data_IF_825956148738
#
_entry.id   IF_825956148738
#
_cell.length_a   1.000
_cell.length_b   1.000
_cell.length_c   1.000
_cell.angle_alpha   90.00
_cell.angle_beta   90.00
_cell.angle_gamma   90.00
#
_symmetry.space_group_name_H-M   'P 1'
#
loop_
_entity.id
_entity.type
_entity.pdbx_description
1 polymer ?
#
# COMPACT_ATOMS: atom_id res chain seq x y z
N UNK A 1 -40.17 -23.11 11.76
CA UNK A 1 -38.74 -22.88 11.16
C UNK A 1 -38.85 -21.51 10.53
N UNK A 2 -37.90 -20.16 11.30
CA UNK A 2 -37.86 -18.96 11.06
C UNK A 2 -36.91 -18.96 9.88
N UNK A 3 -37.38 -18.53 8.56
CA UNK A 3 -35.67 -18.40 7.66
C UNK A 3 -35.41 -17.19 8.27
N UNK A 4 -34.04 -17.46 8.66
CA UNK A 4 -33.48 -16.16 9.13
C UNK A 4 -33.12 -15.29 8.01
N UNK A 5 -33.71 -14.95 6.74
CA UNK A 5 -33.38 -14.01 5.96
C UNK A 5 -32.15 -12.99 6.43
N UNK A 6 -31.36 -13.48 6.01
CA UNK A 6 -29.77 -12.49 6.18
C UNK A 6 -29.98 -11.46 5.30
N UNK A 7 -30.25 -10.41 6.66
CA UNK A 7 -30.42 -9.25 5.29
C UNK A 7 -29.35 -8.87 4.77
N UNK A 8 -28.66 -9.14 3.35
CA UNK A 8 -27.11 -8.91 2.61
C UNK A 8 -27.32 -7.63 1.78
N UNK A 9 -26.85 -6.64 2.06
CA UNK A 9 -27.06 -5.29 1.49
C UNK A 9 -25.64 -5.02 0.63
N UNK A 10 -25.25 -5.77 -0.39
CA UNK A 10 -24.04 -5.81 -1.41
C UNK A 10 -24.02 -4.57 -1.52
N UNK A 11 -25.01 -3.65 -1.95
CA UNK A 11 -24.43 -2.04 -2.31
C UNK A 11 -24.55 -1.16 -1.21
N UNK A 12 -24.90 -1.16 0.04
CA UNK A 12 -24.50 -0.46 1.13
C UNK A 12 -22.68 -0.83 1.34
N UNK A 13 -22.45 -2.39 1.58
CA UNK A 13 -20.91 -2.50 1.73
C UNK A 13 -20.26 -1.94 0.21
N UNK A 14 -20.35 -1.62 -0.89
CA UNK A 14 -19.67 -1.48 -1.99
C UNK A 14 -19.64 0.15 -1.27
N UNK A 15 -20.45 0.66 -1.52
CA UNK A 15 -20.87 2.31 -0.98
C UNK A 15 -19.59 2.65 0.15
N UNK A 16 -19.65 1.52 1.32
CA UNK A 16 -19.15 2.12 2.11
C UNK A 16 -17.30 1.65 1.96
N UNK A 17 -17.04 0.98 1.31
CA UNK A 17 -15.95 0.93 0.36
C UNK A 17 -15.69 2.02 -0.54
N UNK A 18 -16.69 2.79 -1.53
CA UNK A 18 -15.60 3.72 -2.65
C UNK A 18 -15.78 5.12 -1.23
N UNK A 19 -16.32 4.94 -0.52
CA UNK A 19 -16.59 6.27 0.51
C UNK A 19 -15.30 6.45 1.38
N UNK A 20 -14.96 5.06 1.86
CA UNK A 20 -13.43 5.08 2.35
C UNK A 20 -12.29 5.28 1.73
N UNK A 21 -12.11 4.66 0.22
CA UNK A 21 -10.98 5.12 -0.64
C UNK A 21 -11.10 6.62 -1.13
N UNK A 22 -12.30 7.38 -0.78
CA UNK A 22 -12.15 8.86 -1.44
C UNK A 22 -11.89 9.46 0.46
N UNK A 23 -11.90 8.92 1.41
CA UNK A 23 -11.37 9.76 2.86
C UNK A 23 -9.97 9.47 2.39
N UNK A 24 -9.41 8.22 1.96
CA UNK A 24 -7.99 7.63 2.46
C UNK A 24 -7.24 8.54 1.09
N UNK A 25 -7.47 8.75 -0.10
CA UNK A 25 -7.40 9.51 -1.29
C UNK A 25 -7.26 11.13 -0.72
N UNK A 26 -7.82 11.65 -0.10
CA UNK A 26 -7.83 12.95 0.59
C UNK A 26 -7.06 13.20 1.53
N UNK A 27 -6.87 11.96 2.06
CA UNK A 27 -5.65 12.18 3.38
C UNK A 27 -4.06 12.00 2.82
N UNK A 28 -3.76 11.53 1.90
CA UNK A 28 -2.66 11.35 1.22
C UNK A 28 -2.63 12.45 -0.09
N UNK A 29 -3.66 13.41 -0.38
CA UNK A 29 -3.52 13.98 -1.52
C UNK A 29 -3.02 15.44 -0.46
N UNK A 30 -3.54 15.72 0.82
CA UNK A 30 -2.90 16.73 1.52
C UNK A 30 -1.56 16.67 1.98
N UNK A 31 -1.29 15.21 2.64
CA UNK A 31 0.39 14.97 2.48
C UNK A 31 1.11 15.12 1.21
N UNK A 32 0.60 14.84 -0.24
CA UNK A 32 1.31 15.30 -1.17
C UNK A 32 1.58 16.82 -2.17
N UNK A 33 0.32 17.48 -0.98
CA UNK A 33 0.73 19.19 -1.45
C UNK A 33 1.86 19.70 -0.18
N UNK A 34 1.61 18.93 0.53
CA UNK A 34 2.54 19.66 2.07
C UNK A 34 4.10 19.15 1.29
N UNK A 35 4.53 18.03 0.99
CA UNK A 35 5.50 17.54 0.32
C UNK A 35 6.08 18.57 -0.94
N UNK A 36 5.07 18.79 -1.40
CA UNK A 36 5.63 19.68 -2.64
C UNK A 36 5.89 20.95 -2.17
N UNK A 37 4.70 21.47 -1.22
CA UNK A 37 5.31 23.11 -0.76
C UNK A 37 6.39 22.69 -0.47
N UNK A 38 7.09 21.92 1.13
CA UNK A 38 8.41 21.77 0.95
C UNK A 38 9.51 21.76 0.45
N UNK A 39 9.07 21.17 -0.76
CA UNK A 39 10.19 20.95 -2.03
C UNK A 39 10.46 22.24 -2.23
N UNK A 40 9.19 23.17 -2.45
CA UNK A 40 9.24 24.54 -3.23
C UNK A 40 10.35 25.45 -2.47
N UNK A 41 10.07 25.44 -1.72
CA UNK A 41 10.70 25.99 -0.31
C UNK A 41 12.04 25.90 -0.06
N UNK A 42 12.65 24.55 -0.32
CA UNK A 42 14.19 23.78 0.09
C UNK A 42 14.40 23.31 -1.31
N UNK A 43 14.23 23.50 -1.99
CA UNK A 43 14.86 22.40 -3.40
C UNK A 43 16.51 21.90 -3.56
N UNK A 44 16.70 22.53 -3.01
CA UNK A 44 18.76 22.41 -2.71
C UNK A 44 18.74 20.70 -1.93
N UNK A 45 17.99 21.10 -0.75
CA UNK A 45 18.16 20.21 0.48
C UNK A 45 17.39 18.94 0.28
N UNK A 46 16.18 19.11 -0.90
CA UNK A 46 15.20 18.10 -0.91
C UNK A 46 16.09 17.10 -2.22
N UNK A 47 16.58 17.72 -3.34
CA UNK A 47 17.26 17.21 -4.20
C UNK A 47 18.73 16.21 -3.61
N UNK A 48 19.25 16.67 -2.50
CA UNK A 48 20.28 16.07 -2.08
C UNK A 48 20.26 14.53 -0.97
N UNK A 49 19.23 15.30 -0.24
CA UNK A 49 17.83 13.97 0.26
C UNK A 49 17.45 12.85 -0.58
N UNK A 50 17.33 13.33 -2.11
CA UNK A 50 16.82 12.07 -2.50
C UNK A 50 17.65 11.23 -3.02
N UNK A 51 19.39 11.58 -3.11
CA UNK A 51 19.94 11.10 -3.61
C UNK A 51 20.63 10.36 -2.83
N UNK A 52 20.49 10.23 -1.33
CA UNK A 52 20.19 9.13 -0.54
C UNK A 52 19.19 8.02 -0.71
N UNK A 53 18.30 7.94 -1.74
CA UNK A 53 17.34 6.85 -1.56
C UNK A 53 17.90 6.28 -2.78
N UNK A 54 18.09 4.59 -2.60
CA UNK A 54 18.30 3.71 -3.77
C UNK A 54 16.67 3.20 -4.74
N UNK A 55 17.21 4.49 -5.99
CA UNK A 55 16.34 4.37 -7.16
C UNK A 55 15.70 2.87 -7.27
N UNK A 56 16.86 1.98 -7.60
CA UNK A 56 16.85 0.57 -7.88
C UNK A 56 15.89 -0.22 -7.20
N UNK A 57 16.34 -0.08 -5.58
CA UNK A 57 15.10 -1.20 -4.82
C UNK A 57 13.98 -0.39 -5.00
N UNK A 58 13.67 1.29 -5.30
CA UNK A 58 12.51 1.77 -5.32
C UNK A 58 11.77 0.88 -6.52
N UNK A 59 12.19 0.76 -7.66
CA UNK A 59 11.72 0.49 -8.90
C UNK A 59 12.04 -1.26 -8.77
N UNK A 60 12.31 -1.75 -8.30
CA UNK A 60 11.77 -3.22 -7.53
C UNK A 60 10.58 -3.29 -7.15
N UNK A 61 10.77 -2.82 -5.57
CA UNK A 61 9.31 -2.41 -5.16
C UNK A 61 8.20 -2.02 -6.01
N UNK A 62 8.41 -0.95 -6.66
CA UNK A 62 7.30 -0.86 -7.56
C UNK A 62 6.91 -1.73 -8.67
N UNK A 63 7.39 -2.87 -9.19
CA UNK A 63 7.28 -3.71 -9.91
C UNK A 63 6.32 -4.90 -9.08
N UNK A 64 7.26 -5.11 -8.02
CA UNK A 64 6.51 -5.95 -7.05
C UNK A 64 4.65 -5.84 -6.93
N UNK A 65 5.08 -4.75 -6.63
CA UNK A 65 3.23 -4.21 -6.69
C UNK A 65 2.61 -4.30 -7.24
N UNK A 66 3.28 -3.59 -8.63
CA UNK A 66 2.29 -3.57 -9.88
C UNK A 66 2.08 -5.23 -9.98
N UNK A 67 2.49 -6.20 -10.20
CA UNK A 67 2.07 -7.37 -10.07
C UNK A 67 1.45 -8.20 -9.20
N UNK A 68 1.45 -7.35 -8.09
CA UNK A 68 0.94 -8.10 -6.92
C UNK A 68 -0.37 -7.93 -6.87
N UNK A 69 -0.78 -6.69 -7.47
CA UNK A 69 -2.14 -5.85 -8.08
C UNK A 69 -2.68 -6.37 -9.28
N UNK A 70 -1.93 -7.05 -9.99
CA UNK A 70 -2.29 -7.51 -11.46
C UNK A 70 -3.01 -9.04 -10.98
N UNK A 71 -2.49 -9.99 -9.87
CA UNK A 71 -2.62 -11.20 -9.00
C UNK A 71 -4.07 -11.43 -8.51
N UNK A 72 -4.22 -9.97 -7.46
CA UNK A 72 -5.64 -9.79 -7.19
C UNK A 72 -6.67 -9.56 -8.26
N UNK A 73 -6.63 -8.76 -9.48
CA UNK A 73 -7.52 -8.46 -10.25
C UNK A 73 -7.77 -9.94 -11.59
N UNK A 74 -6.81 -10.53 -11.02
CA UNK A 74 -7.16 -11.89 -12.15
C UNK A 74 -7.61 -12.73 -10.62
N UNK A 75 -7.42 -12.93 -9.36
CA UNK A 75 -8.11 -13.68 -8.66
C UNK A 75 -9.59 -13.48 -8.07
N UNK A 76 -10.14 -11.98 -8.51
CA UNK A 76 -11.65 -11.50 -9.08
C UNK A 76 -12.25 -12.14 -9.82
N UNK A 77 -11.30 -12.37 -11.25
CA UNK A 77 -11.82 -13.31 -12.01
C UNK A 77 -12.13 -14.33 -12.17
N UNK A 78 -10.91 -15.26 -11.18
CA UNK A 78 -10.91 -16.09 -11.33
C UNK A 78 -12.38 -16.58 -10.30
N UNK A 79 -12.56 -16.42 -9.02
CA UNK A 79 -13.60 -16.45 -8.35
C UNK A 79 -15.02 -16.60 -9.50
N UNK A 80 -15.04 -15.58 -10.13
CA UNK A 80 -16.46 -15.21 -10.98
C UNK A 80 -16.40 -16.49 -12.21
N UNK A 81 -15.21 -16.83 -12.55
CA UNK A 81 -15.01 -18.43 -13.32
C UNK A 81 -15.33 -19.41 -12.60
N UNK A 82 -15.63 -19.41 -11.13
CA UNK A 82 -16.02 -20.51 -10.15
C UNK A 82 -14.17 -21.36 -9.88
N UNK A 83 -13.27 -20.82 -10.57
CA UNK A 83 -12.02 -22.07 -10.49
C UNK A 83 -11.16 -21.64 -8.72
N UNK A 84 -11.69 -21.95 -8.07
CA UNK A 84 -11.39 -22.17 -6.90
C UNK A 84 -9.72 -22.47 -6.36
N UNK A 85 -9.23 -22.77 -7.04
CA UNK A 85 -7.45 -23.51 -7.51
C UNK A 85 -6.82 -22.00 -7.22
N UNK A 86 -7.19 -21.57 -8.72
CA UNK A 86 -6.87 -20.36 -9.42
C UNK A 86 -6.69 -19.20 -8.63
N UNK A 87 -7.74 -18.52 -7.73
CA UNK A 87 -8.52 -17.81 -7.10
C UNK A 87 -7.57 -18.36 -5.37
N UNK A 88 -7.22 -19.01 -5.06
CA UNK A 88 -6.26 -19.38 -3.86
C UNK A 88 -4.21 -18.81 -4.18
N UNK A 89 -4.21 -19.72 -5.52
CA UNK A 89 -3.17 -19.32 -5.84
C UNK A 89 -2.33 -18.32 -6.07
N UNK A 90 -3.33 -17.46 -6.12
CA UNK A 90 -3.24 -15.89 -7.12
C UNK A 90 -3.39 -14.98 -5.67
N UNK A 91 -4.24 -15.33 -4.91
CA UNK A 91 -4.16 -15.07 -3.64
C UNK A 91 -3.07 -15.06 -2.32
N UNK A 92 -2.66 -16.06 -2.94
CA UNK A 92 -1.07 -16.65 -1.94
C UNK A 92 0.02 -15.95 -3.00
N UNK A 93 0.03 -15.92 -3.82
CA UNK A 93 1.12 -15.39 -4.60
C UNK A 93 1.06 -13.28 -4.43
N UNK A 94 -0.39 -12.86 -4.30
CA UNK A 94 -0.61 -11.45 -3.62
C UNK A 94 0.18 -11.45 -2.69
N UNK A 95 -0.02 -11.66 -1.44
CA UNK A 95 0.66 -12.26 -0.18
C UNK A 95 2.16 -12.09 -0.07
N UNK A 96 2.56 -13.25 -1.05
CA UNK A 96 3.99 -13.86 -1.32
C UNK A 96 4.79 -12.42 -1.55
N UNK A 97 4.55 -11.46 -2.73
CA UNK A 97 4.75 -10.92 -3.14
C UNK A 97 4.39 -9.31 -2.14
N UNK A 98 3.39 -8.98 -1.46
CA UNK A 98 3.17 -7.95 -0.37
C UNK A 98 4.38 -8.34 0.41
N UNK A 99 4.69 -9.45 1.08
CA UNK A 99 5.63 -9.83 2.23
C UNK A 99 7.15 -9.42 1.46
N UNK A 100 7.54 -9.85 0.20
CA UNK A 100 8.51 -9.34 -0.48
C UNK A 100 9.25 -7.73 -0.43
N UNK A 101 7.99 -7.52 -0.92
CA UNK A 101 8.22 -5.59 -0.50
C UNK A 101 8.60 -4.98 1.07
N UNK A 102 7.70 -5.68 1.81
CA UNK A 102 7.88 -5.09 3.32
C UNK A 102 8.89 -5.29 3.25
N UNK A 103 9.43 -6.93 2.93
CA UNK A 103 10.77 -7.28 3.49
C UNK A 103 12.29 -6.32 2.96
N UNK A 104 12.07 -5.58 1.73
CA UNK A 104 13.09 -5.08 1.03
C UNK A 104 12.93 -3.57 1.81
N UNK A 105 11.85 -3.20 2.11
CA UNK A 105 11.46 -1.90 2.84
C UNK A 105 11.79 -1.64 4.44
N UNK A 106 12.08 -3.22 5.12
CA UNK A 106 12.37 -3.23 5.90
C UNK A 106 14.20 -2.75 6.43
N UNK A 107 14.76 -3.53 5.23
CA UNK A 107 15.87 -3.66 5.35
C UNK A 107 16.68 -2.20 4.71
N UNK A 108 16.11 -1.34 3.51
CA UNK A 108 16.34 0.07 3.46
C UNK A 108 16.21 1.57 4.44
N UNK A 109 15.09 0.83 5.36
CA UNK A 109 14.99 1.27 6.75
C UNK A 109 16.10 0.99 7.51
N UNK A 110 16.06 -0.13 8.16
CA UNK A 110 17.40 -0.40 9.19
C UNK A 110 18.53 0.16 8.42
N UNK A 111 19.15 0.17 7.20
CA UNK A 111 20.45 0.40 6.66
C UNK A 111 20.23 2.26 6.97
N UNK A 112 19.24 3.09 7.28
CA UNK A 112 19.08 4.82 7.43
C UNK A 112 19.26 4.68 8.93
N UNK A 113 18.49 3.86 9.56
CA UNK A 113 18.43 3.62 11.05
C UNK A 113 19.89 3.17 11.45
N UNK A 114 20.68 2.86 10.52
CA UNK A 114 22.10 2.13 11.35
C UNK A 114 22.94 3.46 10.74
N UNK A 115 22.75 4.35 10.14
CA UNK A 115 23.34 5.60 9.54
C UNK A 115 22.55 6.77 10.64
N UNK A 116 22.21 6.51 11.67
CA UNK A 116 21.76 7.34 12.94
C UNK A 116 20.23 8.74 12.29
N UNK A 117 19.73 8.52 10.60
CA UNK A 117 19.08 8.92 10.09
C UNK A 117 17.81 8.69 10.75
N UNK A 118 17.13 9.02 11.80
CA UNK A 118 15.91 8.87 12.04
C UNK A 118 15.04 10.05 12.59
N UNK A 119 13.71 10.16 12.55
CA UNK A 119 12.80 11.27 12.67
C UNK A 119 12.99 11.35 14.63
N UNK A 120 13.71 12.67 14.70
CA UNK A 120 13.93 13.02 16.13
C UNK A 120 15.44 12.36 16.35
N UNK A 121 16.66 12.18 16.05
CA UNK A 121 17.79 12.51 15.77
C UNK A 121 18.44 13.43 16.01
N UNK A 122 19.44 13.25 16.76
CA UNK A 122 20.30 14.56 16.90
C UNK A 122 21.35 15.24 15.30
N UNK A 123 21.71 13.90 14.36
CA UNK A 123 22.65 13.96 13.53
C UNK A 123 21.68 14.51 12.59
N UNK A 124 20.79 14.15 12.58
CA UNK A 124 19.47 14.74 11.46
C UNK A 124 19.09 16.01 11.26
N UNK A 125 19.00 16.49 13.07
CA UNK A 125 19.03 17.46 12.98
C UNK A 125 20.22 18.91 12.72
N UNK A 126 21.37 18.16 12.68
CA UNK A 126 22.85 18.62 11.95
C UNK A 126 22.85 19.01 10.79
N UNK A 127 22.41 17.89 10.32
CA UNK A 127 22.57 17.77 8.61
C UNK A 127 21.60 19.44 7.73
N UNK A 128 20.72 19.93 8.55
CA UNK A 128 19.86 21.10 7.70
C UNK A 128 18.42 21.04 8.17
N UNK A 129 17.71 22.01 8.27
CA UNK A 129 15.74 22.17 7.89
C UNK A 129 15.70 21.69 7.36
N UNK A 130 16.25 21.52 5.92
CA UNK A 130 15.29 20.94 4.58
C UNK A 130 15.55 20.17 4.49
N UNK A 131 16.63 18.80 4.88
CA UNK A 131 16.72 17.48 4.98
C UNK A 131 15.93 17.01 6.23
N UNK A 132 15.88 17.46 6.98
CA UNK A 132 14.66 17.30 8.29
C UNK A 132 13.80 16.86 7.96
N UNK A 133 13.07 18.12 6.93
CA UNK A 133 11.81 17.87 6.87
C UNK A 133 11.43 16.91 5.66
N UNK A 134 12.19 16.63 4.80
CA UNK A 134 12.45 15.61 4.10
C UNK A 134 12.12 14.26 4.21
N UNK A 135 13.08 13.84 5.11
CA UNK A 135 13.09 12.60 5.63
C UNK A 135 11.96 12.50 6.35
N UNK A 136 11.75 13.06 7.31
CA UNK A 136 10.33 13.31 8.11
C UNK A 136 9.29 12.81 7.66
N UNK A 137 8.99 13.60 6.46
CA UNK A 137 7.91 13.23 5.24
C UNK A 137 8.12 11.81 4.98
N UNK A 138 9.21 11.51 4.44
CA UNK A 138 9.73 10.30 3.63
C UNK A 138 9.13 9.29 4.93
N UNK A 139 9.84 9.22 5.89
CA UNK A 139 9.25 8.39 6.96
C UNK A 139 7.46 8.02 7.31
N UNK A 140 7.05 9.55 7.44
CA UNK A 140 5.71 9.54 7.74
C UNK A 140 4.88 8.81 6.80
N UNK A 141 5.05 9.62 5.07
CA UNK A 141 4.22 8.66 3.98
C UNK A 141 4.58 7.19 3.43
N UNK A 142 5.96 7.14 4.19
CA UNK A 142 5.94 5.61 3.99
C UNK A 142 5.39 4.92 4.87
N UNK A 143 5.53 5.44 6.35
CA UNK A 143 5.35 4.40 7.33
C UNK A 143 3.65 4.35 7.14
N UNK A 144 2.43 5.52 7.14
CA UNK A 144 1.31 5.33 6.84
C UNK A 144 1.07 4.25 5.56
N UNK A 145 1.50 4.41 4.58
CA UNK A 145 2.15 3.17 3.18
C UNK A 145 1.97 2.08 3.72
N UNK A 146 2.97 1.51 4.66
CA UNK A 146 2.95 0.67 5.09
C UNK A 146 2.49 -0.11 5.97
N UNK A 147 1.84 0.59 6.86
CA UNK A 147 0.35 0.68 7.50
C UNK A 147 -0.51 -0.18 7.02
N UNK A 148 -0.71 0.60 5.63
CA UNK A 148 -2.03 0.07 4.73
C UNK A 148 -2.01 -1.16 3.94
N UNK A 149 -0.29 -1.48 3.68
CA UNK A 149 -0.16 -2.59 3.11
C UNK A 149 -0.03 -4.16 4.16
N UNK A 150 0.38 -3.43 5.69
CA UNK A 150 -0.22 -4.54 6.81
C UNK A 150 -1.64 -4.62 6.77
N UNK A 151 -2.61 -3.81 6.85
CA UNK A 151 -3.92 -3.88 7.11
C UNK A 151 -4.19 -4.88 5.82
N UNK A 152 -4.07 -4.47 4.00
CA UNK A 152 -4.50 -5.10 3.27
C UNK A 152 -3.86 -6.41 3.50
N UNK A 153 -2.77 -6.96 3.96
CA UNK A 153 -2.44 -7.82 4.03
C UNK A 153 -3.15 -8.94 5.06
N UNK A 154 -3.54 -8.74 5.97
CA UNK A 154 -4.65 -9.11 6.41
C UNK A 154 -5.93 -9.63 6.28
N UNK A 155 -6.75 -8.63 5.31
CA UNK A 155 -7.89 -8.61 4.10
C UNK A 155 -7.81 -9.79 3.66
N UNK A 156 -6.88 -9.80 2.82
CA UNK A 156 -5.77 -11.09 1.56
C UNK A 156 -6.09 -12.31 2.70
N UNK A 157 -5.65 -11.69 3.25
CA UNK A 157 -5.50 -13.25 3.98
C UNK A 157 -6.93 -13.99 4.64
N UNK A 158 -7.88 -13.40 5.53
CA UNK A 158 -9.24 -13.81 5.92
C UNK A 158 -10.28 -14.31 4.96
N UNK A 159 -9.75 -13.12 3.45
CA UNK A 159 -10.46 -13.35 2.35
C UNK A 159 -9.77 -15.21 1.31
N UNK A 160 -8.52 -15.35 1.83
CA UNK A 160 -7.47 -16.58 1.03
C UNK A 160 -8.55 -17.73 2.02
N UNK A 161 -8.60 -17.55 3.42
CA UNK A 161 -9.26 -18.33 4.18
C UNK A 161 -10.58 -18.85 4.00
N UNK A 162 -11.53 -17.60 3.85
CA UNK A 162 -13.12 -17.86 3.48
C UNK A 162 -13.20 -18.20 1.78
N UNK A 163 -12.23 -17.95 1.22
CA UNK A 163 -12.25 -18.80 0.04
C UNK A 163 -11.93 -20.48 0.12
N UNK A 164 -11.01 -20.62 0.99
CA UNK A 164 -10.84 -22.44 1.35
C UNK A 164 -11.56 -23.31 2.13
N UNK A 165 -12.72 -21.94 3.20
CA UNK A 165 -13.48 -22.89 3.67
C UNK A 165 -14.73 -23.04 2.89
N UNK A 166 -14.90 -22.10 1.49
CA UNK A 166 -16.03 -22.35 1.09
C UNK A 166 -17.47 -21.87 1.30
N UNK A 167 -16.80 -20.14 2.37
CA UNK A 167 -17.68 -19.32 2.25
C UNK A 167 -17.86 -18.51 1.44
N UNK A 168 -17.28 -18.48 1.06
CA UNK A 168 -16.64 -17.35 -0.18
C UNK A 168 -16.66 -18.15 -1.83
N UNK A 169 -17.80 -17.45 -2.31
CA UNK A 169 -18.51 -18.54 -3.59
C UNK A 169 -19.21 -17.47 -4.67
N UNK A 170 -18.55 -17.52 -5.90
CA UNK A 170 -19.19 -17.05 -7.11
C UNK A 170 -20.40 -16.10 -6.33
N UNK A 171 -21.28 -16.37 -5.85
CA UNK A 171 -22.69 -15.68 -5.46
C UNK A 171 -22.36 -14.86 -4.32
N UNK A 172 -21.02 -14.68 -3.70
CA UNK A 172 -21.25 -13.74 -2.67
C UNK A 172 -19.37 -12.75 -3.18
N UNK A 173 -18.99 -12.14 -3.78
CA UNK A 173 -17.84 -11.88 -4.00
C UNK A 173 -17.30 -10.90 -3.22
N UNK A 174 -18.51 -10.03 -3.06
CA UNK A 174 -18.31 -8.73 -2.50
C UNK A 174 -16.86 -8.12 -1.44
N UNK A 175 -16.76 -9.39 -0.33
CA UNK A 175 -16.25 -9.38 0.37
C UNK A 175 -14.45 -9.63 -0.56
N UNK A 176 -14.33 -10.34 -1.45
CA UNK A 176 -12.80 -10.24 -2.29
C UNK A 176 -12.73 -9.01 -2.86
N UNK A 177 -14.11 -8.47 -3.74
CA UNK A 177 -14.00 -7.29 -4.53
C UNK A 177 -13.80 -5.88 -3.77
N UNK A 178 -14.15 -6.09 -2.86
CA UNK A 178 -14.03 -4.70 -1.69
C UNK A 178 -12.18 -4.61 -1.05
N UNK A 179 -11.58 -6.11 -0.89
CA UNK A 179 -10.58 -6.25 -0.68
C UNK A 179 -9.70 -5.87 -1.55
N UNK A 180 -9.95 -6.48 -3.21
CA UNK A 180 -9.14 -5.80 -4.40
C UNK A 180 -9.10 -4.62 -4.41
N UNK A 181 -10.11 -3.72 -4.32
CA UNK A 181 -10.18 -2.15 -4.01
C UNK A 181 -9.60 -1.57 -3.29
N UNK A 182 -9.10 -2.36 -2.17
CA UNK A 182 -8.81 -1.61 -1.12
C UNK A 182 -7.39 -1.65 -1.47
N UNK A 183 -6.64 -2.95 -1.62
CA UNK A 183 -5.52 -3.25 -2.18
C UNK A 183 -5.16 -2.43 -3.57
N UNK A 184 -5.93 -2.37 -4.71
CA UNK A 184 -5.24 -1.19 -5.90
C UNK A 184 -5.45 0.21 -5.34
N UNK A 185 -6.00 0.71 -4.08
CA UNK A 185 -5.73 1.83 -3.33
C UNK A 185 -4.07 2.22 -3.16
N UNK A 186 -3.66 0.71 -2.06
CA UNK A 186 -2.41 1.20 -1.99
C UNK A 186 -1.55 1.10 -2.88
N UNK A 187 -1.68 0.47 -3.65
CA UNK A 187 -0.77 0.60 -5.18
C UNK A 187 -0.96 1.50 -5.68
N UNK A 188 -2.12 1.98 -5.90
CA UNK A 188 -2.34 3.16 -6.47
C UNK A 188 -1.06 4.74 -5.53
N UNK A 189 -1.28 4.37 -4.64
CA UNK A 189 -0.82 5.74 -3.38
C UNK A 189 0.73 5.09 -4.06
N UNK A 190 1.42 4.11 -4.21
CA UNK A 190 2.67 3.67 -4.34
C UNK A 190 2.98 4.22 -5.52
N UNK A 191 2.45 3.99 -6.22
CA UNK A 191 2.60 4.89 -7.80
C UNK A 191 3.01 6.13 -7.77
N UNK A 192 2.20 6.94 -6.99
CA UNK A 192 2.66 8.50 -6.83
C UNK A 192 3.63 8.76 -5.93
N UNK A 193 4.03 7.82 -4.84
CA UNK A 193 5.04 8.44 -4.00
C UNK A 193 6.50 8.08 -4.42
N UNK A 194 6.77 7.07 -4.72
CA UNK A 194 7.20 6.65 -5.67
C UNK A 194 8.38 7.28 -5.98
N UNK A 195 7.65 7.75 -7.93
CA UNK A 195 8.31 9.13 -8.41
C UNK A 195 8.41 10.40 -7.42
N UNK A 196 8.04 10.35 -6.38
CA UNK A 196 7.86 11.29 -5.87
C UNK A 196 9.22 11.75 -4.87
N UNK A 197 9.09 10.69 -4.07
CA UNK A 197 10.63 10.64 -3.64
C UNK A 197 12.08 10.54 -4.24
N UNK A 198 12.24 9.25 -5.17
CA UNK A 198 12.85 8.57 -5.60
C UNK A 198 13.61 8.98 -7.34
N UNK A 199 12.51 9.34 -7.94
CA UNK A 199 12.87 10.03 -9.11
C UNK A 199 12.87 11.63 -9.77
N UNK A 200 12.03 11.66 -8.79
CA UNK A 200 12.10 14.14 -8.97
C UNK A 200 13.46 13.69 -7.92
N UNK A 201 14.26 14.12 -8.02
CA UNK A 201 15.63 14.45 -7.75
C UNK A 201 15.51 15.93 -8.43
#
# INVERSE_FOLDING_TARGET
MSTIHLHRDDEASKLGMWLFIFTELLLFAGLFIVYGVYRYLNPVAFHLAAEELSVTVGTVNTIILLVSSATIAMATTAIRLKNKQLTILLLLATLFLAFMFMTNKYFEWKGKFEHGIFPGSEDLLRLGHGDTLFFSLYFFMTGLHALHIIVGFVLISIVCYRVNNNSLTANNPVLLDNSGLYWHLVDLIWIFLFPLFYLIT
#
